data_IF_446845294983
#
_entry.id   IF_446845294983
#
_cell.length_a   1.000
_cell.length_b   1.000
_cell.length_c   1.000
_cell.angle_alpha   90.00
_cell.angle_beta   90.00
_cell.angle_gamma   90.00
#
_symmetry.space_group_name_H-M   'P 1'
#
loop_
_entity.id
_entity.type
_entity.pdbx_description
1 polymer ?
#
# COMPACT_ATOMS: atom_id res chain seq x y z
N UNK A 1 5.49 -7.20 17.42
CA UNK A 1 5.54 -7.36 16.23
C UNK A 1 3.92 -7.32 15.50
N UNK A 2 3.92 -6.37 15.00
CA UNK A 2 2.45 -6.26 14.21
C UNK A 2 1.63 -7.40 13.50
N UNK A 3 0.19 -7.25 13.46
CA UNK A 3 -0.36 -8.02 12.76
C UNK A 3 -0.41 -8.40 11.46
N UNK A 4 0.25 -9.51 10.64
CA UNK A 4 0.04 -9.37 9.40
C UNK A 4 -1.58 -10.09 9.08
N UNK A 5 -2.48 -9.24 8.13
CA UNK A 5 -3.46 -9.54 7.75
C UNK A 5 -3.26 -10.81 6.53
N UNK A 6 -3.81 -11.85 6.95
CA UNK A 6 -4.53 -12.65 5.36
C UNK A 6 -5.88 -12.35 5.26
N UNK A 7 -5.77 -12.08 4.11
CA UNK A 7 -6.83 -11.49 3.41
C UNK A 7 -7.74 -12.55 2.76
N UNK A 8 -8.79 -12.98 2.63
CA UNK A 8 -9.47 -14.27 1.64
C UNK A 8 -8.87 -13.73 -0.17
N UNK A 9 -8.68 -14.84 -0.27
CA UNK A 9 -8.23 -15.26 -1.49
C UNK A 9 -8.41 -14.09 -2.75
N UNK A 10 -8.28 -13.31 -3.30
CA UNK A 10 -9.23 -12.60 -4.22
C UNK A 10 -8.38 -12.87 -5.50
N UNK A 11 -7.98 -13.90 -5.69
CA UNK A 11 -7.42 -13.99 -7.11
C UNK A 11 -8.18 -14.33 -8.14
N UNK A 12 -8.43 -13.66 -8.96
CA UNK A 12 -9.20 -13.34 -10.41
C UNK A 12 -7.69 -13.41 -11.87
N UNK A 13 -7.75 -14.27 -12.62
CA UNK A 13 -7.05 -14.09 -13.20
C UNK A 13 -6.86 -12.98 -14.53
N UNK A 14 -5.96 -11.92 -14.67
CA UNK A 14 -5.80 -10.97 -15.46
C UNK A 14 -6.40 -11.64 -17.27
N UNK A 15 -7.38 -10.98 -17.65
CA UNK A 15 -7.80 -11.83 -19.10
C UNK A 15 -6.61 -11.64 -20.00
N UNK A 16 -5.52 -10.62 -20.11
CA UNK A 16 -4.54 -10.15 -20.51
C UNK A 16 -3.53 -10.61 -20.57
N UNK A 17 -2.95 -10.89 -19.53
CA UNK A 17 -1.31 -11.46 -19.35
C UNK A 17 -1.71 -13.12 -18.63
N UNK A 18 -3.13 -13.16 -18.12
CA UNK A 18 -3.36 -14.51 -17.32
C UNK A 18 -2.61 -15.05 -16.57
N UNK A 19 -2.35 -13.50 -15.71
CA UNK A 19 -1.30 -13.96 -14.66
C UNK A 19 -2.39 -13.84 -13.16
N UNK A 20 -2.49 -14.53 -11.93
CA UNK A 20 -3.10 -14.52 -10.94
C UNK A 20 -2.46 -13.71 -9.94
N UNK A 21 -3.16 -12.37 -9.93
CA UNK A 21 -2.59 -11.73 -8.29
C UNK A 21 -2.96 -10.35 -8.71
N UNK A 22 -2.96 -10.07 -7.24
CA UNK A 22 -3.72 -8.73 -7.23
C UNK A 22 -2.36 -7.72 -7.58
N UNK A 23 -3.20 -7.09 -8.24
CA UNK A 23 -2.37 -5.63 -9.05
C UNK A 23 -3.42 -3.95 -8.66
N UNK A 24 -2.95 -3.04 -9.13
CA UNK A 24 -3.21 -1.80 -8.90
C UNK A 24 -4.84 -2.19 -9.74
N UNK A 25 -4.45 -2.10 -11.13
CA UNK A 25 -5.70 -2.23 -12.49
C UNK A 25 -6.14 -3.44 -11.93
N UNK A 26 -6.61 -3.94 -10.63
CA UNK A 26 -7.49 -5.29 -10.16
C UNK A 26 -7.84 -4.79 -8.68
N UNK A 27 -7.70 -3.78 -8.21
CA UNK A 27 -7.87 -3.51 -6.49
C UNK A 27 -9.28 -3.50 -6.46
N UNK A 28 -9.89 -4.56 -5.27
CA UNK A 28 -10.77 -4.40 -5.32
C UNK A 28 -11.52 -3.79 -4.52
N UNK A 29 -12.35 -2.81 -5.56
CA UNK A 29 -13.39 -1.68 -5.10
C UNK A 29 -14.82 -2.20 -4.31
N UNK A 30 -14.12 -2.69 -2.48
CA UNK A 30 -15.44 -3.37 -2.23
C UNK A 30 -14.83 -3.66 -0.44
N UNK A 31 -15.98 -3.83 0.17
CA UNK A 31 -15.16 -4.75 1.33
C UNK A 31 -14.48 -5.73 1.73
N UNK A 32 -13.54 -6.39 2.47
CA UNK A 32 -13.07 -7.27 2.34
C UNK A 32 -13.26 -7.62 3.63
N UNK A 33 -12.88 -8.56 3.99
CA UNK A 33 -12.26 -9.78 5.09
C UNK A 33 -10.95 -9.87 5.56
N UNK A 34 -10.75 -10.01 6.86
CA UNK A 34 -9.25 -9.98 6.92
C UNK A 34 -9.62 -11.59 7.91
N UNK A 35 -7.89 -11.91 8.40
CA UNK A 35 -7.77 -12.38 9.44
C UNK A 35 -6.43 -12.44 10.16
N UNK A 36 -6.07 -11.60 10.95
CA UNK A 36 -4.64 -11.05 11.69
C UNK A 36 -4.44 -12.07 12.39
N UNK A 37 -3.20 -12.33 12.50
CA UNK A 37 -2.01 -12.98 13.05
C UNK A 37 -0.74 -12.71 13.87
N UNK A 38 -0.86 -12.95 15.10
CA UNK A 38 0.19 -12.15 15.76
C UNK A 38 0.23 -10.73 15.95
N UNK A 39 0.46 -10.58 17.43
CA UNK A 39 0.48 -8.65 17.82
C UNK A 39 0.37 -9.03 18.99
N UNK A 40 0.46 -7.79 19.78
CA UNK A 40 -0.05 -7.41 21.22
C UNK A 40 -0.87 -6.19 20.90
N UNK A 41 -1.11 -5.29 20.13
CA UNK A 41 -1.89 -4.33 19.40
C UNK A 41 -2.47 -4.53 18.15
N UNK A 42 -3.52 -3.59 18.02
CA UNK A 42 -4.27 -3.20 16.78
C UNK A 42 -3.63 -1.52 16.07
N UNK A 43 -2.39 -1.66 15.45
CA UNK A 43 -1.72 -0.48 14.75
C UNK A 43 -2.31 0.14 14.15
N UNK A 44 -2.32 1.35 13.84
CA UNK A 44 -3.07 2.94 12.29
C UNK A 44 -2.76 1.79 10.85
N UNK A 45 -1.29 1.62 10.73
CA UNK A 45 -0.94 0.56 10.05
C UNK A 45 -0.96 -0.70 10.33
N UNK A 46 -1.88 -1.61 8.97
CA UNK A 46 -1.52 -2.80 9.06
C UNK A 46 -0.72 -3.18 7.79
N UNK A 47 0.12 -4.03 7.92
CA UNK A 47 0.88 -4.54 6.92
C UNK A 47 0.71 -6.01 5.95
N UNK A 48 0.28 -5.76 4.72
CA UNK A 48 0.14 -6.90 4.31
C UNK A 48 1.19 -8.00 3.53
N UNK A 49 2.70 -7.66 3.82
CA UNK A 49 3.28 -8.24 3.05
C UNK A 49 3.81 -8.23 1.86
N UNK A 50 3.55 -8.89 0.98
CA UNK A 50 4.04 -8.49 -0.46
C UNK A 50 2.65 -8.10 -1.66
N UNK A 51 1.05 -8.08 -0.77
CA UNK A 51 0.07 -7.17 -1.09
C UNK A 51 0.07 -5.83 -1.38
N UNK A 52 0.02 -4.99 -2.63
CA UNK A 52 -0.44 -3.84 -2.87
C UNK A 52 -1.18 -2.91 -1.66
N UNK A 53 -1.59 -3.74 -0.82
CA UNK A 53 -2.77 -3.30 0.20
C UNK A 53 -1.93 -2.02 1.11
N UNK A 54 -2.53 -0.56 1.29
CA UNK A 54 -2.12 0.07 2.20
C UNK A 54 -3.42 -0.02 3.61
N UNK A 55 -3.27 -0.55 4.47
CA UNK A 55 -4.36 -0.39 5.36
C UNK A 55 -4.06 0.10 6.70
N UNK A 56 -5.50 1.22 6.75
CA UNK A 56 -5.19 2.14 7.65
C UNK A 56 -6.61 2.05 8.62
N UNK A 57 -5.83 2.41 10.20
CA UNK A 57 -6.89 2.38 11.11
C UNK A 57 -8.26 4.03 10.60
N UNK A 58 -9.55 3.35 11.28
CA UNK A 58 -10.26 4.55 10.97
C UNK A 58 -10.03 6.22 11.41
N UNK A 59 -9.36 5.81 13.16
CA UNK A 59 -8.75 7.00 13.18
C UNK A 59 -7.90 7.62 13.02
N UNK A 60 -6.69 7.22 11.78
CA UNK A 60 -5.93 7.45 11.15
C UNK A 60 -5.92 7.80 9.84
N UNK A 61 -7.15 7.14 9.23
CA UNK A 61 -7.86 7.70 8.21
C UNK A 61 -8.67 9.14 8.48
N UNK A 62 -9.27 9.20 9.15
CA UNK A 62 -10.03 10.22 9.53
C UNK A 62 -8.85 11.37 9.73
N UNK A 63 -8.22 11.52 10.62
CA UNK A 63 -6.82 12.29 10.68
C UNK A 63 -6.46 13.01 9.36
N UNK A 64 -6.10 11.87 8.37
CA UNK A 64 -5.24 12.38 7.24
C UNK A 64 -6.69 13.22 6.30
N UNK A 65 -7.58 12.93 6.63
CA UNK A 65 -8.97 13.81 5.79
C UNK A 65 -8.98 14.69 6.18
N UNK A 66 -8.91 14.96 7.59
CA UNK A 66 -8.57 16.32 7.98
C UNK A 66 -7.71 17.43 7.47
N UNK A 67 -6.33 17.03 7.42
CA UNK A 67 -5.62 17.31 7.10
C UNK A 67 -5.45 17.39 5.27
N UNK A 68 -6.74 17.29 4.47
CA UNK A 68 -7.12 17.26 3.34
C UNK A 68 -5.76 16.48 2.34
N UNK A 69 -5.60 15.73 2.91
CA UNK A 69 -5.03 14.11 2.38
C UNK A 69 -6.52 13.14 1.78
N UNK A 70 -6.53 13.11 0.84
CA UNK A 70 -7.34 12.49 0.03
C UNK A 70 -7.29 11.95 -1.69
N UNK A 71 -5.75 11.78 -1.55
CA UNK A 71 -5.36 11.01 -2.81
C UNK A 71 -5.41 9.43 -3.08
N UNK A 72 -6.54 9.12 -2.40
CA UNK A 72 -7.15 7.69 -2.18
C UNK A 72 -8.44 7.49 -2.03
N UNK A 73 -9.13 6.12 -2.63
CA UNK A 73 -10.22 5.72 -2.25
C UNK A 73 -10.40 4.88 -1.03
N UNK A 74 -10.75 4.85 -0.03
CA UNK A 74 -11.00 3.79 0.91
C UNK A 74 -12.27 2.67 1.01
N UNK A 75 -11.75 1.60 1.20
CA UNK A 75 -13.09 0.36 1.42
C UNK A 75 -12.59 -0.31 2.64
N UNK A 76 -13.89 -0.16 3.51
CA UNK A 76 -13.71 -1.50 4.72
C UNK A 76 -13.30 -2.43 4.58
N UNK A 77 -12.18 -2.49 5.66
CA UNK A 77 -11.47 -3.97 5.75
C UNK A 77 -12.17 -4.91 7.42
N UNK A 78 -12.97 -5.99 6.99
CA UNK A 78 -13.80 -6.55 8.57
C UNK A 78 -12.39 -7.36 9.17
N UNK A 79 -12.16 -7.20 10.51
CA UNK A 79 -11.48 -8.40 10.92
C UNK A 79 -12.27 -9.62 11.90
N UNK A 80 -12.54 -10.31 10.23
CA UNK A 80 -13.10 -11.66 11.28
C UNK A 80 -12.50 -12.43 12.12
N UNK A 81 -11.16 -12.37 12.09
CA UNK A 81 -10.25 -13.20 13.11
C UNK A 81 -8.88 -12.46 13.83
N UNK A 82 -8.86 -12.84 14.76
CA UNK A 82 -7.32 -12.76 15.32
C UNK A 82 -7.13 -13.96 16.24
N UNK A 83 -6.20 -14.22 15.80
CA UNK A 83 -5.52 -15.64 16.29
C UNK A 83 -3.95 -15.39 17.73
N UNK A 84 -3.31 -14.03 17.96
CA UNK A 84 -2.41 -13.85 18.41
C UNK A 84 -3.17 -13.88 19.72
N UNK A 85 -2.63 -14.28 21.46
CA UNK A 85 -3.22 -14.04 22.42
C UNK A 85 -3.23 -13.05 22.97
N UNK A 86 -2.57 -12.11 22.69
CA UNK A 86 -2.75 -10.74 23.26
C UNK A 86 -3.99 -10.03 22.87
N UNK A 87 -3.97 -10.06 21.68
CA UNK A 87 -5.12 -9.60 20.36
C UNK A 87 -6.58 -9.77 20.77
N UNK A 88 -6.61 -11.17 21.06
CA UNK A 88 -8.02 -12.10 21.02
C UNK A 88 -9.37 -11.63 21.89
N UNK A 89 -8.50 -10.65 23.24
CA UNK A 89 -9.71 -10.28 23.89
C UNK A 89 -9.51 -8.49 24.24
N UNK A 90 -9.23 -8.35 22.72
CA UNK A 90 -9.06 -6.48 21.93
C UNK A 90 -10.59 -6.62 20.93
N UNK A 91 -11.57 -5.87 20.97
CA UNK A 91 -12.40 -5.61 19.87
C UNK A 91 -11.19 -4.92 18.94
N UNK A 92 -11.21 -5.37 17.73
CA UNK A 92 -10.55 -4.48 16.69
C UNK A 92 -10.99 -3.19 16.13
N UNK A 93 -10.25 -2.02 16.06
CA UNK A 93 -10.59 -1.20 15.59
C UNK A 93 -11.13 -1.15 13.90
N UNK A 94 -12.10 -0.26 13.67
CA UNK A 94 -12.05 -0.37 11.82
C UNK A 94 -11.01 -0.16 11.24
N UNK A 95 -11.34 -0.85 10.33
CA UNK A 95 -10.32 -0.64 9.08
C UNK A 95 -10.30 -0.72 7.79
N UNK A 96 -9.58 0.40 6.95
CA UNK A 96 -9.92 0.51 5.82
C UNK A 96 -8.51 0.33 4.95
N UNK A 97 -8.69 -0.56 3.87
CA UNK A 97 -7.70 -0.71 2.54
C UNK A 97 -7.77 0.20 1.46
N UNK A 98 -6.84 0.76 0.99
CA UNK A 98 -6.59 2.04 0.68
C UNK A 98 -6.77 1.72 -1.05
N UNK A 99 -6.97 2.00 -2.17
CA UNK A 99 -7.06 2.40 -3.43
C UNK A 99 -5.87 3.55 -3.81
N UNK A 100 -4.45 3.38 -3.87
CA UNK A 100 -3.77 4.27 -4.25
C UNK A 100 -3.78 5.03 -5.60
N UNK A 101 -4.05 6.68 -6.08
CA UNK A 101 -3.35 7.01 -7.17
C UNK A 101 -2.17 6.81 -7.86
N UNK A 102 -2.27 6.43 -8.88
CA UNK A 102 -0.69 6.41 -9.62
C UNK A 102 -0.33 7.91 -9.75
N UNK A 103 0.92 8.21 -9.33
CA UNK A 103 0.84 9.68 -9.21
C UNK A 103 2.73 9.66 -9.44
N UNK A 104 3.37 8.96 -9.51
CA UNK A 104 4.49 8.91 -10.13
C UNK A 104 4.67 8.26 -11.23
N UNK A 105 5.90 8.88 -11.62
CA UNK A 105 6.98 8.21 -13.17
C UNK A 105 8.52 7.35 -12.35
N UNK A 106 9.34 6.32 -12.67
CA UNK A 106 10.26 6.36 -12.37
C UNK A 106 11.18 6.52 -12.92
N UNK A 107 12.61 6.71 -12.48
CA UNK A 107 13.58 7.12 -13.51
C UNK A 107 14.08 5.84 -13.61
N UNK A 108 13.78 4.73 -14.42
CA UNK A 108 14.61 3.51 -14.91
C UNK A 108 16.18 3.43 -15.27
N UNK A 109 16.34 4.86 -16.19
CA UNK A 109 18.32 4.56 -16.27
C UNK A 109 18.57 4.90 -15.15
N UNK A 110 18.52 5.85 -13.99
CA UNK A 110 18.91 6.04 -12.89
C UNK A 110 19.17 5.46 -11.78
N UNK A 111 18.07 4.41 -11.78
CA UNK A 111 17.88 2.79 -11.25
C UNK A 111 18.61 1.80 -11.80
N UNK A 112 19.12 1.81 -13.32
CA UNK A 112 20.14 0.64 -13.73
C UNK A 112 19.06 -0.53 -13.69
N UNK A 113 17.46 -0.09 -13.99
CA UNK A 113 16.75 -0.93 -14.40
C UNK A 113 15.81 -1.55 -15.99
N UNK A 114 15.58 -2.46 -16.19
CA UNK A 114 15.13 -2.44 -17.47
C UNK A 114 13.14 -2.68 -17.34
N UNK A 115 12.34 -2.69 -17.89
CA UNK A 115 11.29 -3.26 -17.73
C UNK A 115 11.57 -4.25 -18.54
N UNK A 116 11.28 -5.60 -18.59
CA UNK A 116 10.97 -6.93 -19.41
C UNK A 116 9.47 -7.33 -19.54
N UNK A 117 8.79 -6.65 -19.06
CA UNK A 117 7.10 -6.85 -18.94
C UNK A 117 6.48 -6.10 -18.13
N UNK A 118 5.42 -5.66 -19.28
CA UNK A 118 4.19 -4.70 -18.55
C UNK A 118 2.96 -5.34 -19.04
N UNK A 119 2.10 -5.49 -18.21
CA UNK A 119 0.65 -5.26 -18.64
C UNK A 119 -0.28 -3.97 -18.21
N UNK A 120 -0.61 -3.43 -18.92
CA UNK A 120 -1.26 -1.97 -19.30
C UNK A 120 -2.56 -2.05 -18.02
N UNK A 121 -3.49 -3.61 -18.69
CA UNK A 121 -4.63 -3.56 -17.40
C UNK A 121 -4.60 -4.08 -16.24
N UNK A 122 -3.56 -4.76 -15.45
CA UNK A 122 -3.23 -5.00 -14.18
C UNK A 122 -2.49 -4.58 -13.90
N UNK A 123 -1.31 -4.18 -14.50
CA UNK A 123 -0.07 -3.19 -13.94
C UNK A 123 0.90 -4.05 -13.38
N UNK A 124 0.40 -5.50 -13.70
CA UNK A 124 2.01 -6.55 -13.50
C UNK A 124 3.18 -5.90 -14.01
N UNK A 125 4.35 -6.05 -13.35
CA UNK A 125 5.32 -5.71 -13.74
C UNK A 125 6.85 -6.71 -13.71
N UNK A 126 7.38 -6.54 -14.67
CA UNK A 126 8.80 -7.73 -14.17
C UNK A 126 9.75 -7.17 -14.82
N UNK A 127 10.81 -6.62 -14.05
CA UNK A 127 12.13 -5.83 -14.74
C UNK A 127 13.69 -6.69 -14.08
N UNK A 128 14.78 -6.39 -14.52
CA UNK A 128 15.97 -6.76 -14.43
C UNK A 128 17.04 -6.00 -14.36
N UNK A 129 17.85 -5.54 -13.25
CA UNK A 129 17.61 -7.01 -12.04
C UNK A 129 16.41 -6.85 -11.62
N UNK A 130 16.10 -7.98 -10.71
CA UNK A 130 14.39 -7.55 -10.49
C UNK A 130 14.78 -7.50 -8.70
N UNK A 131 16.48 -7.34 -8.32
CA UNK A 131 16.70 -6.86 -6.75
C UNK A 131 18.05 -5.61 -6.65
N UNK A 132 17.94 -5.07 -5.75
CA UNK A 132 19.83 -4.55 -5.99
C UNK A 132 19.60 -3.43 -6.38
N UNK A 133 18.57 -2.82 -6.39
CA UNK A 133 18.62 -1.31 -7.25
C UNK A 133 17.88 0.19 -5.86
N UNK A 134 18.01 0.97 -6.15
CA UNK A 134 17.30 1.90 -5.51
C UNK A 134 16.19 2.73 -6.11
N UNK A 135 14.93 2.97 -5.35
CA UNK A 135 14.08 3.59 -6.13
C UNK A 135 14.66 5.39 -6.59
N UNK A 136 14.02 5.58 -7.70
CA UNK A 136 14.16 7.04 -8.46
C UNK A 136 12.60 7.34 -8.75
N UNK A 137 12.54 8.88 -8.70
CA UNK A 137 11.32 8.99 -9.04
C UNK A 137 11.61 10.41 -9.64
N UNK A 138 11.13 10.43 -10.96
CA UNK A 138 11.11 11.77 -11.78
C UNK A 138 10.34 12.71 -11.47
N UNK A 139 10.83 13.66 -10.59
CA UNK A 139 10.18 15.23 -10.15
C UNK A 139 9.48 15.47 -10.97
N UNK A 140 9.74 15.75 -12.02
CA UNK A 140 8.81 16.75 -12.68
C UNK A 140 7.25 15.64 -13.26
N UNK A 141 7.19 14.45 -13.08
CA UNK A 141 6.10 13.72 -13.20
C UNK A 141 5.22 13.22 -12.01
N UNK A 142 5.54 13.88 -11.10
CA UNK A 142 4.92 14.06 -10.03
C UNK A 142 3.61 14.75 -9.60
N UNK A 143 2.57 14.25 -9.64
CA UNK A 143 0.80 14.60 -10.06
C UNK A 143 0.27 15.13 -8.51
N UNK A 144 1.12 15.56 -7.73
CA UNK A 144 0.64 16.95 -7.36
C UNK A 144 0.25 15.60 -5.77
N UNK A 145 0.05 14.48 -5.52
CA UNK A 145 -0.95 13.64 -4.62
C UNK A 145 0.48 13.36 -3.13
N UNK A 146 -0.39 13.39 -2.07
CA UNK A 146 0.70 13.30 -1.17
C UNK A 146 1.04 11.82 -0.52
N UNK A 147 0.24 10.86 -0.95
CA UNK A 147 0.19 8.98 -0.87
C UNK A 147 -0.30 8.50 -2.39
N UNK A 148 1.20 7.91 -2.83
CA UNK A 148 0.77 7.65 -3.92
C UNK A 148 1.33 5.96 -4.76
N UNK A 149 1.22 5.41 -5.30
CA UNK A 149 2.53 4.67 -5.91
C UNK A 149 2.49 4.94 -7.38
N UNK A 150 3.55 4.01 -8.19
CA UNK A 150 3.96 3.70 -9.71
C UNK A 150 3.33 2.77 -9.87
N UNK A 151 2.43 2.91 -11.28
CA UNK A 151 2.18 1.95 -11.83
C UNK A 151 3.00 0.33 -12.29
N UNK A 152 4.55 0.50 -12.01
CA UNK A 152 5.81 -0.44 -12.07
C UNK A 152 5.62 -1.00 -10.78
N UNK A 153 5.41 -0.33 -9.68
CA UNK A 153 5.97 -0.85 -8.33
C UNK A 153 4.75 -0.57 -7.70
N UNK A 154 3.59 -1.21 -7.66
CA UNK A 154 1.99 -1.07 -7.25
C UNK A 154 2.48 -1.36 -5.75
N UNK A 155 3.29 -2.48 -4.99
CA UNK A 155 3.41 -2.48 -3.86
C UNK A 155 4.36 -1.92 -2.74
N UNK A 156 4.83 -0.58 -3.22
CA UNK A 156 5.43 0.40 -2.58
C UNK A 156 4.59 1.57 -2.47
N UNK A 157 4.22 1.65 -1.67
CA UNK A 157 3.57 3.01 -0.80
C UNK A 157 4.38 4.48 -1.38
N UNK A 158 4.69 5.52 -2.15
CA UNK A 158 5.54 6.48 -1.72
C UNK A 158 4.27 7.83 -1.39
N UNK A 159 5.18 8.71 -0.71
CA UNK A 159 5.23 9.53 0.15
C UNK A 159 5.52 10.94 0.03
N UNK A 160 4.82 11.90 0.26
CA UNK A 160 5.26 13.51 0.34
C UNK A 160 5.98 13.58 1.77
N UNK A 161 6.79 14.87 2.08
CA UNK A 161 7.23 15.19 3.59
C UNK A 161 5.93 15.43 4.03
N UNK A 162 4.56 16.68 3.52
CA UNK A 162 3.00 16.41 3.94
C UNK A 162 2.74 15.38 4.55
N UNK A 163 2.94 14.48 4.02
CA UNK A 163 1.89 12.91 4.54
C UNK A 163 2.52 12.27 6.05
N UNK A 164 4.12 12.35 5.64
CA UNK A 164 5.30 11.67 6.61
C UNK A 164 4.81 12.49 7.91
N UNK A 165 5.13 14.34 7.93
CA UNK A 165 5.08 14.97 8.99
C UNK A 165 3.49 14.55 9.64
N UNK A 166 2.29 14.51 9.17
CA UNK A 166 0.96 14.47 9.33
C UNK A 166 0.63 13.10 10.21
N UNK A 167 1.28 12.17 9.89
CA UNK A 167 1.63 10.88 10.21
C UNK A 167 2.16 10.86 11.91
N UNK A 168 3.65 11.64 11.94
CA UNK A 168 4.54 11.68 12.98
C UNK A 168 3.48 12.27 14.01
N UNK A 169 3.14 13.88 13.31
CA UNK A 169 2.47 14.79 14.62
C UNK A 169 1.60 14.01 15.04
N UNK A 170 0.76 12.62 14.43
CA UNK A 170 -0.44 12.17 15.17
C UNK A 170 -0.04 10.96 16.00
N UNK A 171 1.45 10.86 16.20
CA UNK A 171 2.01 9.61 16.86
C UNK A 171 1.58 8.31 15.88
N UNK A 172 1.44 8.29 14.53
CA UNK A 172 0.52 7.08 13.90
C UNK A 172 1.69 5.84 14.12
N UNK A 173 1.18 4.76 14.66
CA UNK A 173 1.75 3.71 14.59
C UNK A 173 1.67 2.66 13.86
N UNK A 174 3.17 1.66 13.91
CA UNK A 174 3.77 0.93 12.74
C UNK A 174 4.18 1.58 11.44
N UNK A 175 4.19 2.58 10.93
CA UNK A 175 4.78 3.41 10.22
C UNK A 175 6.68 3.47 10.11
N UNK A 176 7.13 2.88 9.16
CA UNK A 176 8.27 3.41 8.37
C UNK A 176 8.71 3.75 7.38
N UNK A 177 9.19 5.08 7.10
CA UNK A 177 9.37 5.65 6.17
C UNK A 177 11.18 5.66 5.83
N UNK A 178 11.57 5.51 4.45
CA UNK A 178 12.39 5.56 4.06
C UNK A 178 12.53 6.86 2.50
N UNK A 179 13.53 7.77 2.75
CA UNK A 179 13.96 8.53 1.69
C UNK A 179 13.99 8.20 0.90
N UNK A 180 13.39 8.15 -0.29
CA UNK A 180 13.88 7.92 -2.12
C UNK A 180 14.49 8.76 -2.56
N UNK A 181 15.07 8.84 -4.12
CA UNK A 181 16.03 9.77 -4.61
C UNK A 181 15.03 10.59 -5.58
N UNK A 182 14.89 11.59 -6.04
CA UNK A 182 14.66 11.85 -7.25
C UNK A 182 15.57 12.36 -7.93
N UNK A 183 14.88 12.96 -9.22
CA UNK A 183 15.65 12.94 -10.70
C UNK A 183 15.33 14.33 -11.51
#
# INVERSE_FOLDING_TARGET
>A
MAALPRLATISKECDVCHRGSLYPGRYPERALDAEVEDGTSYPDILGCGSYPFFILSEAMLLHLESCGIESFQSFPLNIIRATGSAIKTINPPQYYHLKLAVGCELDFPKMGVSVVEHCSKCYYTRIDPAYGFDTVVKEKALHGYDLFISEFFPCKAICTSRFKDTVEQSHGTNFEFTKIKTS
#
